data_IF_541055371458
#
_entry.id   IF_541055371458
#
_cell.length_a   1.000
_cell.length_b   1.000
_cell.length_c   1.000
_cell.angle_alpha   90.00
_cell.angle_beta   90.00
_cell.angle_gamma   90.00
#
_symmetry.space_group_name_H-M   'P 1'
#
loop_
_entity.id
_entity.type
_entity.pdbx_description
1 polymer ?
#
# COMPACT_ATOMS: atom_id res chain seq x y z
N UNK A 1 -7.85 -9.26 -18.03
CA UNK A 1 -7.56 -10.09 -16.66
C UNK A 1 -6.20 -11.31 -16.93
N UNK A 2 -5.31 -10.93 -16.54
CA UNK A 2 -4.71 -12.45 -16.25
C UNK A 2 -5.24 -13.47 -15.63
N UNK A 3 -5.73 -14.62 -16.05
CA UNK A 3 -6.36 -15.63 -14.79
C UNK A 3 -5.63 -15.94 -13.86
N UNK A 4 -4.06 -15.82 -13.88
CA UNK A 4 -3.00 -16.21 -12.81
C UNK A 4 -2.51 -15.14 -11.58
N UNK A 5 -3.62 -13.74 -12.00
CA UNK A 5 -3.29 -13.39 -10.63
C UNK A 5 -2.02 -12.24 -10.92
N UNK A 6 -1.10 -12.24 -11.71
CA UNK A 6 0.09 -12.43 -12.08
C UNK A 6 0.86 -10.69 -12.09
N UNK A 7 -0.18 -10.33 -12.63
CA UNK A 7 -0.65 -8.56 -12.60
C UNK A 7 -0.16 -8.44 -11.10
N UNK A 8 -1.58 -9.07 -9.88
CA UNK A 8 -1.97 -8.46 -8.77
C UNK A 8 -0.36 -8.66 -7.52
N UNK A 9 0.41 -9.96 -8.64
CA UNK A 9 1.76 -10.72 -7.96
C UNK A 9 2.69 -9.72 -7.71
N UNK A 10 3.45 -9.39 -9.36
CA UNK A 10 4.07 -8.66 -9.38
C UNK A 10 3.74 -7.42 -9.32
N UNK A 11 2.82 -6.12 -8.96
CA UNK A 11 2.68 -5.16 -8.43
C UNK A 11 2.67 -5.23 -7.35
N UNK A 12 2.51 -6.65 -5.93
CA UNK A 12 2.89 -6.35 -4.92
C UNK A 12 4.54 -6.74 -4.59
N UNK A 13 5.26 -7.36 -5.22
CA UNK A 13 6.60 -7.51 -5.07
C UNK A 13 7.42 -5.99 -5.45
N UNK A 14 7.02 -5.07 -6.52
CA UNK A 14 7.54 -4.04 -7.19
C UNK A 14 7.26 -3.13 -5.60
N UNK A 15 5.77 -3.12 -5.24
CA UNK A 15 5.47 -2.17 -4.02
C UNK A 15 6.45 -2.31 -2.70
N UNK A 16 6.41 -3.56 -2.56
CA UNK A 16 7.11 -4.43 -1.64
C UNK A 16 8.88 -3.76 -1.52
N UNK A 17 9.34 -3.67 -2.43
CA UNK A 17 11.06 -3.63 -2.86
C UNK A 17 10.97 -2.19 -3.11
N UNK A 18 9.97 -1.10 -3.35
CA UNK A 18 10.20 0.04 -3.48
C UNK A 18 10.69 0.94 -1.77
N UNK A 19 10.07 0.50 -1.28
CA UNK A 19 9.54 0.94 0.24
C UNK A 19 10.68 0.50 0.99
N UNK A 20 11.24 -0.71 0.60
CA UNK A 20 12.62 -0.99 1.92
C UNK A 20 13.65 -0.24 1.29
N UNK A 21 13.91 0.72 0.94
CA UNK A 21 14.87 1.66 0.57
C UNK A 21 15.99 1.50 1.64
N UNK A 22 15.89 1.77 2.77
CA UNK A 22 17.24 1.81 3.59
C UNK A 22 17.06 0.33 4.56
N UNK A 23 16.25 0.02 5.01
CA UNK A 23 16.21 -0.98 5.93
C UNK A 23 15.67 -2.63 4.84
N UNK A 24 16.58 -3.21 4.54
CA UNK A 24 16.98 -4.42 3.64
C UNK A 24 16.30 -5.85 4.52
N UNK A 25 15.33 -5.89 5.53
CA UNK A 25 15.25 -6.73 6.32
C UNK A 25 13.98 -6.92 5.63
N UNK A 26 13.72 -8.76 5.44
CA UNK A 26 12.91 -9.53 4.82
C UNK A 26 11.64 -9.20 5.43
N UNK A 27 11.52 -8.40 6.46
CA UNK A 27 10.01 -8.58 7.51
C UNK A 27 9.49 -7.19 6.93
N UNK A 28 10.37 -6.51 6.97
CA UNK A 28 10.08 -5.13 5.88
C UNK A 28 8.98 -4.99 4.78
N UNK A 29 10.36 -6.15 3.94
CA UNK A 29 9.22 -6.42 2.23
C UNK A 29 8.07 -7.12 2.47
N UNK A 30 8.33 -7.92 3.53
CA UNK A 30 6.57 -8.63 3.71
C UNK A 30 5.92 -7.83 4.08
N UNK A 31 6.23 -6.74 5.11
CA UNK A 31 5.22 -5.96 5.17
C UNK A 31 4.50 -5.27 4.27
N UNK A 32 5.60 -4.57 3.67
CA UNK A 32 5.10 -3.55 2.25
C UNK A 32 4.80 -4.16 0.96
N UNK A 33 5.16 -5.84 0.61
CA UNK A 33 4.54 -6.37 -0.21
C UNK A 33 3.02 -6.67 0.18
N UNK A 34 2.64 -7.22 1.36
CA UNK A 34 1.47 -7.98 1.56
C UNK A 34 0.34 -6.15 1.62
N UNK A 35 1.09 -5.18 2.02
CA UNK A 35 0.22 -4.12 2.10
C UNK A 35 -0.11 -3.69 0.39
N UNK A 36 0.78 -3.61 -0.50
CA UNK A 36 0.78 -3.50 -2.18
C UNK A 36 -0.20 -4.70 -2.72
N UNK A 37 -0.21 -5.64 -1.86
CA UNK A 37 -1.07 -7.21 -2.84
C UNK A 37 -2.22 -6.77 -2.67
N UNK A 38 -2.95 -6.21 -1.37
CA UNK A 38 -4.44 -5.26 -0.75
C UNK A 38 -4.06 -4.27 -1.87
N UNK A 39 -3.78 -3.55 -1.92
CA UNK A 39 -3.88 -2.49 -3.19
C UNK A 39 -4.43 -2.87 -4.29
N UNK A 40 -3.43 -3.77 -4.98
CA UNK A 40 -3.58 -4.85 -6.60
C UNK A 40 -4.96 -5.25 -6.68
N UNK A 41 -5.19 -6.25 -5.60
CA UNK A 41 -6.60 -6.74 -5.65
C UNK A 41 -7.33 -5.41 -5.19
N UNK A 42 -7.75 -4.56 -4.58
CA UNK A 42 -8.82 -3.69 -4.51
C UNK A 42 -8.86 -3.10 -5.42
N UNK A 43 -8.13 -2.43 -6.57
CA UNK A 43 -7.93 -2.08 -8.06
C UNK A 43 -8.24 -3.11 -8.97
N UNK A 44 -8.06 -4.47 -8.48
CA UNK A 44 -8.37 -5.39 -9.83
C UNK A 44 -10.01 -5.65 -9.73
N UNK A 45 -10.37 -5.62 -8.32
CA UNK A 45 -12.02 -5.39 -8.20
C UNK A 45 -12.55 -4.67 -8.53
N UNK A 46 -12.58 -3.41 -8.00
CA UNK A 46 -12.95 -2.00 -7.85
C UNK A 46 -12.89 -1.22 -9.66
N UNK A 47 -11.57 -1.92 -10.48
CA UNK A 47 -11.22 -0.78 -11.69
C UNK A 47 -10.78 0.33 -11.77
N UNK A 48 -10.72 0.71 -10.46
CA UNK A 48 -10.43 2.09 -10.13
C UNK A 48 -9.59 2.13 -9.39
N UNK A 49 -8.42 3.41 -10.01
CA UNK A 49 -7.15 3.67 -9.10
C UNK A 49 -7.81 4.79 -8.13
N UNK A 50 -8.74 5.15 -8.00
CA UNK A 50 -9.17 5.98 -7.02
C UNK A 50 -8.92 5.54 -5.77
N UNK A 51 -9.93 4.45 -5.26
CA UNK A 51 -9.97 3.39 -4.29
C UNK A 51 -8.14 3.08 -3.54
N UNK A 52 -7.82 2.23 -4.24
CA UNK A 52 -6.13 1.88 -4.00
C UNK A 52 -5.19 3.40 -3.58
N UNK A 53 -5.82 4.17 -3.80
CA UNK A 53 -4.88 5.71 -4.05
C UNK A 53 -5.41 6.35 -2.42
N UNK A 54 -6.64 6.59 -2.10
CA UNK A 54 -7.26 6.84 -0.91
C UNK A 54 -6.67 6.03 0.32
N UNK A 55 -7.36 4.51 0.17
CA UNK A 55 -6.65 3.65 1.06
C UNK A 55 -5.44 3.78 1.26
N UNK A 56 -4.24 4.03 -0.13
CA UNK A 56 -2.66 4.45 0.40
C UNK A 56 -2.50 5.32 1.27
N UNK A 57 -3.36 6.66 0.91
CA UNK A 57 -3.03 7.90 1.67
C UNK A 57 -3.56 7.17 2.99
N UNK A 58 -4.67 6.86 3.39
CA UNK A 58 -5.64 6.71 4.70
C UNK A 58 -3.74 5.48 5.53
N UNK A 59 -3.63 4.66 4.48
CA UNK A 59 -2.20 3.75 5.74
C UNK A 59 -1.65 4.93 6.38
N UNK A 60 -1.08 5.24 5.29
CA UNK A 60 -0.31 6.55 5.35
C UNK A 60 -0.28 7.58 6.69
N UNK A 61 -1.41 7.89 6.83
CA UNK A 61 -1.95 8.95 7.74
C UNK A 61 -1.82 7.68 9.05
N UNK A 62 -2.63 7.13 9.04
CA UNK A 62 -2.28 5.60 10.45
C UNK A 62 -1.20 5.62 10.62
N UNK A 63 -0.11 5.00 9.55
CA UNK A 63 1.00 5.06 10.00
C UNK A 63 1.64 6.37 11.11
N UNK A 64 1.74 7.23 10.49
CA UNK A 64 2.68 8.46 11.10
C UNK A 64 0.85 9.29 11.75
N UNK A 65 1.40 9.15 13.25
CA UNK A 65 0.14 9.42 14.22
C UNK A 65 0.47 10.95 14.71
N UNK A 66 1.33 11.44 14.25
CA UNK A 66 1.43 13.24 14.17
C UNK A 66 0.73 13.49 12.82
N UNK A 67 0.43 12.83 11.92
CA UNK A 67 -0.80 13.63 11.01
C UNK A 67 -1.89 13.73 11.11
N UNK A 68 -2.61 12.46 12.70
CA UNK A 68 -3.79 12.37 13.04
C UNK A 68 -3.58 13.85 14.35
N UNK A 69 -2.38 14.06 14.87
CA UNK A 69 -2.57 15.14 15.68
C UNK A 69 -2.61 16.81 14.75
N UNK A 70 -2.03 17.14 13.49
CA UNK A 70 -2.37 18.38 12.56
C UNK A 70 -3.92 18.28 12.57
N UNK A 71 -4.57 17.03 11.88
CA UNK A 71 -5.95 17.06 11.18
C UNK A 71 -6.58 17.42 12.38
N UNK A 72 -6.83 17.47 13.57
CA UNK A 72 -7.59 16.91 14.89
C UNK A 72 -7.29 17.84 15.81
N UNK A 73 -5.63 18.86 15.49
CA UNK A 73 -5.74 20.17 16.81
C UNK A 73 -6.10 21.13 15.84
N UNK A 74 -6.67 21.61 14.97
CA UNK A 74 -7.05 22.78 14.36
C UNK A 74 -8.43 23.32 14.91
N UNK A 75 -8.74 22.66 15.65
CA UNK A 75 -10.43 22.52 16.79
C UNK A 75 -9.96 23.63 17.58
#
# INVERSE_FOLDING_TARGET
NSPWYGDVLLSAIIFGYIHINFALTPLAFFIYASGGLILALLYRMTKNLYYPILVHIFINITAFWNVWLLLFSGS
#
